data_IF_051002716947
#
_entry.id   IF_051002716947
#
_cell.length_a   1.000
_cell.length_b   1.000
_cell.length_c   1.000
_cell.angle_alpha   90.00
_cell.angle_beta   90.00
_cell.angle_gamma   90.00
#
_symmetry.space_group_name_H-M   'P 1'
#
loop_
_entity.id
_entity.type
_entity.pdbx_description
1 polymer ?
#
# COMPACT_ATOMS: atom_id res chain seq x y z
N UNK A 1 -34.79 -38.04 -24.15
CA UNK A 1 -32.98 -38.77 -24.49
C UNK A 1 -31.79 -38.09 -24.71
N UNK A 2 -31.91 -37.10 -25.41
CA UNK A 2 -30.01 -36.49 -25.77
C UNK A 2 -29.62 -36.02 -24.62
N UNK A 3 -30.89 -34.89 -24.03
CA UNK A 3 -29.97 -34.34 -22.53
C UNK A 3 -29.54 -35.24 -21.22
N UNK A 4 -30.78 -36.19 -21.19
CA UNK A 4 -30.13 -36.90 -20.48
C UNK A 4 -28.79 -37.76 -19.98
N UNK A 5 -28.77 -37.78 -21.32
CA UNK A 5 -27.14 -38.45 -21.92
C UNK A 5 -25.99 -37.41 -21.67
N UNK A 6 -26.64 -35.94 -21.92
CA UNK A 6 -25.51 -35.19 -21.94
C UNK A 6 -25.39 -34.71 -20.27
N UNK A 7 -26.41 -34.66 -19.24
CA UNK A 7 -26.29 -34.82 -18.30
C UNK A 7 -25.57 -35.32 -17.10
N UNK A 8 -25.70 -37.34 -17.68
CA UNK A 8 -25.11 -38.20 -17.22
C UNK A 8 -23.35 -38.12 -17.02
N UNK A 9 -22.71 -37.33 -18.57
CA UNK A 9 -21.58 -37.16 -19.04
C UNK A 9 -20.98 -35.95 -17.77
N UNK A 10 -21.77 -34.74 -18.21
CA UNK A 10 -21.35 -33.42 -17.35
C UNK A 10 -21.07 -34.35 -15.66
N UNK A 11 -22.00 -34.68 -14.89
CA UNK A 11 -22.07 -35.17 -13.96
C UNK A 11 -20.58 -35.82 -13.40
N UNK A 12 -20.37 -37.52 -14.72
CA UNK A 12 -19.12 -38.04 -14.53
C UNK A 12 -17.80 -37.30 -14.30
N UNK A 13 -17.91 -36.15 -15.28
CA UNK A 13 -16.90 -35.49 -15.00
C UNK A 13 -16.37 -34.59 -14.58
N UNK A 14 -17.24 -33.83 -13.90
CA UNK A 14 -17.53 -32.91 -12.72
C UNK A 14 -16.74 -33.59 -11.66
N UNK A 15 -17.46 -35.16 -11.13
CA UNK A 15 -16.44 -36.01 -10.20
C UNK A 15 -15.27 -35.92 -10.80
N UNK A 16 -15.04 -36.83 -12.08
CA UNK A 16 -13.51 -36.98 -12.04
C UNK A 16 -12.93 -35.69 -11.91
N UNK A 17 -13.12 -34.50 -12.42
CA UNK A 17 -12.31 -33.41 -12.10
C UNK A 17 -12.08 -33.05 -11.05
N UNK A 18 -12.78 -33.17 -10.11
CA UNK A 18 -12.76 -32.93 -8.33
C UNK A 18 -12.28 -33.64 -7.65
N UNK A 19 -11.85 -35.21 -8.07
CA UNK A 19 -10.69 -36.49 -7.43
C UNK A 19 -9.80 -35.79 -8.09
N UNK A 20 -9.56 -35.55 -9.10
CA UNK A 20 -8.09 -34.84 -9.85
C UNK A 20 -7.44 -33.88 -8.64
N UNK A 21 -7.19 -33.59 -7.59
CA UNK A 21 -5.71 -33.08 -6.71
C UNK A 21 -5.28 -31.37 -7.65
N UNK A 22 -4.71 -32.19 -8.74
CA UNK A 22 -4.06 -31.70 -9.62
C UNK A 22 -4.55 -30.84 -10.63
N UNK A 23 -5.65 -31.34 -11.01
CA UNK A 23 -6.93 -30.61 -12.07
C UNK A 23 -7.94 -29.45 -11.39
N UNK A 24 -7.80 -29.74 -10.16
CA UNK A 24 -8.89 -28.76 -9.02
C UNK A 24 -7.39 -27.83 -8.46
N UNK A 25 -6.37 -28.15 -8.54
CA UNK A 25 -5.56 -26.60 -8.07
C UNK A 25 -4.98 -25.92 -9.14
N UNK A 26 -5.31 -26.26 -10.54
CA UNK A 26 -4.85 -25.37 -11.64
C UNK A 26 -6.40 -24.87 -11.88
N UNK A 27 -7.50 -25.19 -11.55
CA UNK A 27 -8.84 -24.74 -12.12
C UNK A 27 -9.03 -23.63 -11.37
N UNK A 28 -8.91 -23.93 -9.86
CA UNK A 28 -9.46 -23.28 -8.27
C UNK A 28 -8.49 -22.57 -7.96
N UNK A 29 -7.48 -23.34 -7.17
CA UNK A 29 -6.67 -22.67 -6.32
C UNK A 29 -5.96 -21.56 -6.88
N UNK A 30 -5.30 -22.22 -8.19
CA UNK A 30 -4.15 -21.15 -9.14
C UNK A 30 -5.13 -19.85 -8.98
N UNK A 31 -6.13 -19.59 -9.88
CA UNK A 31 -6.69 -18.59 -10.25
C UNK A 31 -7.28 -17.47 -8.63
N UNK A 32 -7.86 -18.23 -7.85
CA UNK A 32 -7.64 -17.89 -6.81
C UNK A 32 -6.59 -17.41 -5.82
N UNK A 33 -5.30 -18.21 -5.64
CA UNK A 33 -3.76 -17.46 -5.43
C UNK A 33 -3.58 -15.97 -5.63
N UNK A 34 -3.98 -16.11 -7.30
CA UNK A 34 -3.55 -14.71 -8.24
C UNK A 34 -4.73 -13.25 -7.73
N UNK A 35 -5.67 -14.00 -7.47
CA UNK A 35 -6.76 -12.87 -7.06
C UNK A 35 -6.21 -12.76 -5.38
N UNK A 36 -5.75 -13.63 -4.70
CA UNK A 36 -5.00 -12.69 -3.28
C UNK A 36 -4.29 -12.12 -3.66
N UNK A 37 -2.77 -12.20 -4.44
CA UNK A 37 -1.35 -11.46 -4.76
C UNK A 37 -1.96 -10.35 -5.25
N UNK A 38 -2.97 -10.09 -6.05
CA UNK A 38 -3.67 -8.44 -6.76
C UNK A 38 -4.34 -7.80 -5.66
N UNK A 39 -4.91 -8.48 -4.80
CA UNK A 39 -6.11 -8.01 -4.11
C UNK A 39 -5.27 -7.41 -2.54
N UNK A 40 -3.91 -7.99 -2.03
CA UNK A 40 -3.16 -7.50 -1.26
C UNK A 40 -2.26 -7.36 -1.30
N UNK A 41 -1.40 -7.76 -2.05
CA UNK A 41 0.81 -7.26 -2.90
C UNK A 41 0.47 -6.21 -3.69
N UNK A 42 -0.24 -6.18 -4.47
CA UNK A 42 -0.11 -5.61 -6.14
C UNK A 42 -1.15 -4.64 -5.70
N UNK A 43 -2.16 -4.19 -5.38
CA UNK A 43 -3.34 -3.61 -5.52
C UNK A 43 -3.22 -3.16 -3.48
N UNK A 44 -2.05 -2.74 -2.59
CA UNK A 44 -2.07 -2.45 -1.00
C UNK A 44 -3.71 -1.64 -0.77
N UNK A 45 -4.30 -2.63 0.00
CA UNK A 45 -5.47 -1.77 -0.02
C UNK A 45 -5.08 -0.43 1.11
N UNK A 46 -5.72 1.03 0.21
CA UNK A 46 -4.99 2.05 1.23
C UNK A 46 -4.22 2.88 0.27
N UNK A 47 -3.93 2.51 -0.73
CA UNK A 47 -3.17 3.06 -1.69
C UNK A 47 -3.67 4.94 -2.46
N UNK A 48 -5.27 4.72 -2.69
CA UNK A 48 -5.54 6.22 -2.35
C UNK A 48 -5.54 6.37 -1.00
N UNK A 49 -5.09 6.15 0.09
CA UNK A 49 -5.05 6.97 1.38
C UNK A 49 -4.13 7.53 1.58
N UNK A 50 -4.15 8.95 1.70
CA UNK A 50 -2.78 9.48 1.89
C UNK A 50 -2.25 9.25 3.62
N UNK A 51 -1.03 9.04 3.43
CA UNK A 51 -0.49 8.18 4.58
C UNK A 51 0.69 10.18 5.08
N UNK A 52 0.19 9.58 6.14
CA UNK A 52 1.19 11.16 7.01
C UNK A 52 2.90 10.45 7.42
N UNK A 53 3.71 11.63 6.69
CA UNK A 53 4.84 11.07 6.78
C UNK A 53 6.08 11.82 7.98
N UNK A 54 6.85 11.13 8.37
CA UNK A 54 7.36 11.48 9.81
C UNK A 54 8.82 12.25 9.17
N UNK A 55 8.99 13.78 9.72
CA UNK A 55 9.98 14.17 8.81
C UNK A 55 10.82 15.09 9.87
N UNK A 56 11.55 14.76 9.89
CA UNK A 56 12.94 15.65 11.04
C UNK A 56 13.61 16.85 9.89
N UNK A 57 13.76 17.80 10.84
CA UNK A 57 14.25 19.15 10.42
C UNK A 57 15.24 19.47 10.99
N UNK A 58 16.87 19.97 10.56
CA UNK A 58 17.32 20.95 11.49
C UNK A 58 17.16 22.04 10.36
N UNK A 59 16.94 23.40 10.65
CA UNK A 59 16.42 24.52 9.77
C UNK A 59 18.03 25.17 10.05
N UNK A 60 19.05 26.07 9.39
CA UNK A 60 20.19 25.80 9.72
C UNK A 60 20.02 27.37 9.45
N UNK A 61 19.09 27.90 8.33
CA UNK A 61 18.83 28.83 7.71
C UNK A 61 18.40 30.50 8.64
N UNK A 62 18.18 30.17 10.15
CA UNK A 62 17.49 30.91 11.18
C UNK A 62 18.22 32.63 11.04
N UNK A 63 19.47 32.58 10.69
CA UNK A 63 20.20 34.03 10.55
C UNK A 63 19.96 34.60 9.33
N UNK A 64 19.56 34.06 8.57
CA UNK A 64 20.07 34.48 6.88
C UNK A 64 18.98 35.95 6.68
N UNK A 65 18.99 37.06 6.48
CA UNK A 65 18.60 37.94 5.12
C UNK A 65 17.28 37.64 4.41
N UNK A 66 17.34 36.31 3.45
CA UNK A 66 16.86 35.99 2.49
C UNK A 66 15.62 36.33 2.26
N UNK A 67 14.86 36.35 1.18
CA UNK A 67 13.48 36.52 1.13
C UNK A 67 12.79 35.03 0.86
N UNK A 68 13.37 33.81 0.81
CA UNK A 68 13.42 32.71 1.02
C UNK A 68 14.28 32.12 1.70
N UNK A 69 13.42 31.08 3.05
CA UNK A 69 14.34 31.34 4.24
C UNK A 69 13.71 29.41 4.46
N UNK A 70 14.30 28.92 5.29
CA UNK A 70 14.33 27.57 5.74
C UNK A 70 12.33 27.52 6.36
N UNK A 71 12.44 28.31 7.08
CA UNK A 71 11.61 28.19 7.62
C UNK A 71 9.72 28.68 6.93
N UNK A 72 10.26 29.25 5.27
CA UNK A 72 8.47 29.18 4.69
C UNK A 72 8.70 27.83 4.41
N UNK A 73 9.92 26.70 3.78
CA UNK A 73 9.78 25.71 3.54
C UNK A 73 8.98 24.70 4.78
N UNK A 74 9.48 24.81 5.92
CA UNK A 74 9.28 24.25 7.37
C UNK A 74 7.63 24.11 7.25
N UNK A 75 7.04 25.81 7.14
CA UNK A 75 5.78 26.28 7.28
C UNK A 75 5.12 25.33 6.22
N UNK A 76 5.38 25.27 4.60
CA UNK A 76 5.17 24.63 3.93
C UNK A 76 4.41 23.42 3.73
N UNK A 77 5.58 22.66 4.49
CA UNK A 77 5.27 20.77 5.04
C UNK A 77 4.79 20.75 6.33
N UNK A 78 4.31 21.82 7.25
CA UNK A 78 3.36 21.60 8.53
C UNK A 78 2.02 22.02 7.76
N UNK A 79 1.79 22.89 6.64
CA UNK A 79 0.54 23.07 6.05
C UNK A 79 -0.23 21.90 5.31
N UNK A 80 1.19 21.59 4.65
CA UNK A 80 0.53 20.22 3.53
C UNK A 80 -0.32 19.96 3.78
N UNK A 81 -2.11 19.11 3.22
CA UNK A 81 -2.54 18.51 3.37
C UNK A 81 -3.16 17.99 1.82
N UNK A 82 -3.83 16.86 2.03
CA UNK A 82 -4.43 16.01 0.67
C UNK A 82 -5.58 15.58 1.25
N UNK A 83 -6.77 15.52 0.68
CA UNK A 83 -8.09 15.13 1.28
C UNK A 83 -8.50 15.17 3.06
N UNK A 84 -8.24 15.89 3.37
CA UNK A 84 -8.03 16.13 4.65
C UNK A 84 -6.71 15.62 6.28
N UNK A 85 -5.70 15.37 5.28
CA UNK A 85 -5.11 14.66 6.40
C UNK A 85 -3.91 15.53 5.85
N UNK A 86 -3.05 15.51 6.69
CA UNK A 86 -1.73 15.84 7.06
C UNK A 86 -0.61 15.46 6.46
N UNK A 87 0.15 15.74 5.33
CA UNK A 87 0.73 14.79 4.56
C UNK A 87 1.85 14.78 5.40
N UNK A 88 2.55 15.59 6.25
CA UNK A 88 3.50 15.52 6.72
C UNK A 88 3.86 15.61 7.95
N UNK A 89 4.36 14.59 9.21
CA UNK A 89 4.23 15.46 10.36
C UNK A 89 5.96 16.00 11.00
N UNK A 90 5.81 17.09 11.32
CA UNK A 90 7.55 17.78 10.95
C UNK A 90 7.66 18.07 12.48
N UNK A 91 9.32 16.88 12.65
CA UNK A 91 9.67 17.38 14.43
C UNK A 91 10.64 18.57 13.65
N UNK A 92 11.05 19.61 14.42
CA UNK A 92 12.43 20.76 14.41
C UNK A 92 13.16 20.39 15.42
N UNK A 93 14.21 20.23 15.34
CA UNK A 93 15.68 19.86 16.14
C UNK A 93 16.73 21.37 15.85
N UNK A 94 17.17 21.55 17.19
CA UNK A 94 18.48 23.34 16.99
C UNK A 94 19.38 21.68 16.80
N UNK A 95 19.81 20.87 16.87
CA UNK A 95 20.79 20.28 16.72
C UNK A 95 20.85 18.76 15.97
N UNK A 96 21.88 18.31 15.14
CA UNK A 96 22.24 17.50 14.68
C UNK A 96 21.95 15.73 15.44
N UNK A 97 23.01 16.20 16.70
CA UNK A 97 22.90 15.29 18.00
C UNK A 97 21.45 14.61 18.43
N UNK A 98 20.61 15.67 18.67
CA UNK A 98 18.97 15.01 19.05
C UNK A 98 18.23 14.95 17.92
N UNK A 99 18.55 14.89 16.32
CA UNK A 99 17.81 14.50 15.70
C UNK A 99 18.46 12.66 15.75
N UNK A 100 19.30 12.97 15.84
CA UNK A 100 19.99 10.75 15.68
C UNK A 100 20.11 10.89 16.82
N UNK A 101 20.06 10.85 18.17
CA UNK A 101 19.01 10.15 19.40
C UNK A 101 18.16 9.95 19.58
N UNK A 102 16.82 10.67 18.17
CA UNK A 102 15.73 9.88 18.39
C UNK A 102 15.07 9.28 17.04
N UNK A 103 16.38 9.22 16.37
CA UNK A 103 16.19 7.99 14.73
C UNK A 103 16.42 6.70 15.43
N UNK A 104 17.59 6.41 16.53
CA UNK A 104 18.29 5.45 16.87
C UNK A 104 17.18 4.51 18.29
#
# INVERSE_FOLDING_TARGET
MKASVIKAFVVKDLKETFRDKVAVFWMIAWPLIWLLLTAYIFITPGADQPKTMNIGIINRDVSSSSPFSGLILVRALKEAEYKGVKLFNVKTYESEDLLLEDIK
#
